data_IF_926233170068
#
_entry.id   IF_926233170068
#
_cell.length_a   1.000
_cell.length_b   1.000
_cell.length_c   1.000
_cell.angle_alpha   90.00
_cell.angle_beta   90.00
_cell.angle_gamma   90.00
#
_symmetry.space_group_name_H-M   'P 1'
#
loop_
_entity.id
_entity.type
_entity.pdbx_description
1 polymer ?
#
# COMPACT_ATOMS: atom_id res chain seq x y z
N UNK A 1 -5.54 -0.40 7.21
CA UNK A 1 -5.78 0.77 8.09
C UNK A 1 -4.45 1.12 8.64
N UNK A 2 -4.30 0.13 9.60
CA UNK A 2 -3.48 0.48 10.59
C UNK A 2 -1.79 1.12 10.28
N UNK A 3 -1.76 0.12 9.11
CA UNK A 3 -0.17 0.63 8.49
C UNK A 3 -0.26 1.83 8.40
N UNK A 4 -1.10 2.34 7.29
CA UNK A 4 -1.49 3.47 6.39
C UNK A 4 -1.69 4.59 7.55
N UNK A 5 -2.29 4.54 8.58
CA UNK A 5 -1.99 5.79 9.68
C UNK A 5 -0.84 5.55 10.13
N UNK A 6 -0.46 4.52 10.32
CA UNK A 6 1.13 4.79 11.44
C UNK A 6 2.50 5.45 10.06
N UNK A 7 2.62 5.19 8.93
CA UNK A 7 3.51 5.48 7.99
C UNK A 7 2.85 7.41 7.50
N UNK A 8 1.57 7.33 7.58
CA UNK A 8 0.69 8.99 7.47
C UNK A 8 1.35 9.79 8.70
N UNK A 9 1.50 9.43 9.52
CA UNK A 9 2.33 10.59 10.77
C UNK A 9 3.57 10.37 11.59
N UNK A 10 4.28 9.78 10.61
CA UNK A 10 5.52 8.86 11.30
C UNK A 10 6.71 10.21 10.88
N UNK A 11 6.41 10.97 10.01
CA UNK A 11 7.43 11.77 10.04
C UNK A 11 6.95 12.68 10.95
N UNK A 12 5.90 13.48 11.24
CA UNK A 12 5.41 14.69 12.17
C UNK A 12 5.71 14.16 13.45
N UNK A 13 5.51 12.76 13.77
CA UNK A 13 5.21 12.32 15.26
C UNK A 13 7.05 11.52 15.56
N UNK A 14 7.30 10.67 14.87
CA UNK A 14 8.53 9.80 15.36
C UNK A 14 10.05 10.83 15.18
N UNK A 15 9.78 11.74 13.53
CA UNK A 15 10.83 12.52 13.01
C UNK A 15 10.96 13.50 14.23
N UNK A 16 10.24 14.60 14.09
CA UNK A 16 10.19 16.05 14.11
C UNK A 16 9.52 15.82 15.53
N UNK A 17 9.04 15.30 16.60
CA UNK A 17 8.66 15.27 18.17
C UNK A 17 8.88 14.21 18.93
N UNK A 18 8.91 12.68 19.00
CA UNK A 18 9.11 11.97 19.76
C UNK A 18 10.24 11.57 20.15
N UNK A 19 10.97 11.14 18.96
CA UNK A 19 12.84 11.00 18.97
C UNK A 19 13.66 12.02 18.84
N UNK A 20 12.86 13.68 18.86
CA UNK A 20 13.98 14.41 19.08
C UNK A 20 15.03 14.37 20.33
N UNK A 21 16.53 14.87 20.18
CA UNK A 21 16.64 14.94 21.89
C UNK A 21 17.53 16.36 21.60
N UNK A 22 17.52 16.53 22.39
CA UNK A 22 18.23 17.82 23.73
C UNK A 22 18.49 18.95 22.52
N UNK A 23 19.20 18.75 21.84
CA UNK A 23 20.14 19.39 20.55
C UNK A 23 19.75 19.18 19.38
N UNK A 24 18.32 18.84 19.26
CA UNK A 24 17.70 18.50 18.29
C UNK A 24 17.76 17.35 17.30
N UNK A 25 17.29 17.27 16.53
CA UNK A 25 17.43 15.83 15.34
C UNK A 25 18.88 15.13 15.71
N UNK A 26 18.63 13.97 16.08
CA UNK A 26 19.84 13.18 16.05
C UNK A 26 19.84 11.86 14.85
N UNK A 27 20.72 10.71 14.84
CA UNK A 27 21.25 9.37 14.08
C UNK A 27 19.45 9.00 13.44
N UNK A 28 18.93 8.81 14.92
CA UNK A 28 17.25 7.99 14.81
C UNK A 28 16.66 8.82 14.37
N UNK A 29 16.34 9.87 14.92
CA UNK A 29 15.41 10.96 14.09
C UNK A 29 15.70 10.27 11.98
N UNK A 30 16.93 11.00 12.17
CA UNK A 30 17.06 11.39 10.40
C UNK A 30 16.76 10.14 9.59
N UNK A 31 17.57 8.98 10.67
CA UNK A 31 17.19 7.64 9.55
C UNK A 31 15.99 6.45 9.91
N UNK A 32 15.02 7.24 11.13
CA UNK A 32 13.78 6.55 11.07
C UNK A 32 13.02 6.12 10.21
N UNK A 33 12.73 7.64 8.74
CA UNK A 33 11.79 6.79 7.65
C UNK A 33 12.33 5.61 6.66
N UNK A 34 14.13 5.46 6.71
CA UNK A 34 14.40 4.08 5.92
C UNK A 34 14.51 3.36 6.64
N UNK A 35 14.45 3.18 7.93
CA UNK A 35 14.41 1.70 8.85
C UNK A 35 12.81 1.57 8.22
N UNK A 36 12.21 2.40 8.75
CA UNK A 36 10.77 2.48 8.88
C UNK A 36 10.58 1.92 7.36
N UNK A 37 11.07 1.93 6.20
CA UNK A 37 10.76 1.44 5.13
C UNK A 37 11.31 -0.38 4.97
N UNK A 38 12.78 -0.65 5.67
CA UNK A 38 13.23 -1.38 5.40
C UNK A 38 12.23 -2.65 6.50
N UNK A 39 12.18 -2.51 7.91
CA UNK A 39 11.43 -2.73 8.93
C UNK A 39 9.99 -3.29 8.57
N UNK A 40 9.13 -2.45 7.80
CA UNK A 40 7.91 -3.02 7.19
C UNK A 40 7.97 -3.90 5.59
N UNK A 41 8.59 -3.18 5.00
CA UNK A 41 8.59 -4.21 3.58
C UNK A 41 9.14 -5.44 3.49
N UNK A 42 10.48 -5.79 4.44
CA UNK A 42 11.09 -7.38 4.43
C UNK A 42 10.03 -8.53 5.47
N UNK A 43 9.83 -7.88 6.22
CA UNK A 43 9.29 -8.49 6.98
C UNK A 43 7.46 -9.52 6.16
N UNK A 44 7.09 -8.13 5.56
CA UNK A 44 5.76 -8.66 5.24
C UNK A 44 5.87 -9.52 3.74
N UNK A 45 7.13 -8.98 3.36
CA UNK A 45 7.33 -10.05 1.70
C UNK A 45 7.54 -11.28 2.24
N UNK A 46 9.21 -11.15 3.14
CA UNK A 46 9.14 -12.63 3.57
C UNK A 46 7.97 -13.86 4.45
N UNK A 47 7.64 -13.02 5.02
CA UNK A 47 6.07 -13.76 5.95
C UNK A 47 5.31 -14.06 4.88
N UNK A 48 4.89 -13.28 4.08
CA UNK A 48 4.14 -13.19 2.84
C UNK A 48 4.62 -14.69 1.99
N UNK A 49 5.43 -14.71 1.75
CA UNK A 49 6.43 -15.55 1.05
C UNK A 49 6.41 -17.29 1.45
N UNK A 50 6.51 -17.13 2.99
CA UNK A 50 6.91 -17.94 3.78
C UNK A 50 4.96 -18.83 3.93
N UNK A 51 3.94 -18.03 3.86
CA UNK A 51 3.04 -18.09 4.13
C UNK A 51 2.14 -18.79 3.21
N UNK A 52 2.50 -18.75 1.60
CA UNK A 52 2.06 -19.47 0.74
C UNK A 52 2.37 -21.32 0.66
N UNK A 53 4.20 -21.14 0.83
CA UNK A 53 4.34 -22.51 0.54
C UNK A 53 5.06 -23.00 1.88
N UNK A 54 4.25 -22.82 3.19
CA UNK A 54 4.04 -23.51 4.46
C UNK A 54 2.43 -24.24 4.44
N UNK A 55 2.67 -25.48 4.18
CA UNK A 55 1.43 -26.11 3.38
C UNK A 55 0.55 -26.46 4.93
N UNK A 56 0.25 -25.73 5.28
CA UNK A 56 -0.85 -25.92 6.64
C UNK A 56 -1.98 -26.27 6.54
N UNK A 57 -2.28 -27.86 6.81
CA UNK A 57 -3.45 -28.55 7.15
C UNK A 57 -4.51 -27.71 8.19
N UNK A 58 -5.43 -26.80 7.57
CA UNK A 58 -6.45 -25.66 8.21
C UNK A 58 -7.11 -25.20 7.48
N UNK A 59 -8.26 -24.74 8.12
CA UNK A 59 -8.32 -23.33 7.75
C UNK A 59 -8.05 -22.08 7.53
N UNK A 60 -7.90 -21.26 6.66
CA UNK A 60 -7.23 -19.79 6.48
C UNK A 60 -7.99 -18.50 7.72
N UNK A 61 -9.00 -18.94 8.49
CA UNK A 61 -9.80 -18.36 10.06
C UNK A 61 -8.59 -17.81 10.72
N UNK A 62 -8.25 -18.69 11.78
CA UNK A 62 -6.63 -18.55 12.68
C UNK A 62 -5.94 -18.38 12.60
N UNK A 63 -5.35 -18.57 11.02
CA UNK A 63 -4.41 -17.23 10.37
C UNK A 63 -4.75 -15.70 10.34
N UNK A 64 -6.21 -15.78 9.51
CA UNK A 64 -6.36 -14.16 9.61
C UNK A 64 -6.84 -13.53 11.60
N UNK A 65 -7.47 -14.28 12.44
CA UNK A 65 -7.64 -14.51 13.28
C UNK A 65 -6.18 -13.86 14.37
N UNK A 66 -5.50 -14.53 14.51
CA UNK A 66 -4.41 -14.30 15.33
C UNK A 66 -3.13 -13.10 14.36
N UNK A 67 -3.23 -12.83 12.97
CA UNK A 67 -2.63 -11.86 11.99
C UNK A 67 -3.41 -10.41 12.50
N UNK A 68 -4.95 -10.14 12.74
CA UNK A 68 -5.75 -9.33 13.40
C UNK A 68 -5.15 -9.17 14.80
N UNK A 69 -4.88 -9.96 15.79
CA UNK A 69 -4.87 -9.77 17.11
C UNK A 69 -3.27 -9.27 17.53
N UNK A 70 -2.27 -9.67 16.90
CA UNK A 70 -1.18 -9.34 16.61
C UNK A 70 -0.82 -7.84 16.08
N UNK A 71 -1.66 -7.62 15.39
CA UNK A 71 -1.63 -6.13 14.59
C UNK A 71 -2.32 -4.98 15.38
N UNK A 72 -3.44 -5.49 16.25
CA UNK A 72 -3.82 -4.79 17.41
C UNK A 72 -3.24 -4.63 18.58
N UNK A 73 -2.40 -5.71 18.93
CA UNK A 73 -1.79 -5.91 20.48
C UNK A 73 -0.59 -4.43 19.91
N UNK A 74 0.45 -4.58 19.05
CA UNK A 74 1.40 -3.91 18.37
C UNK A 74 0.54 -2.16 18.36
N UNK A 75 -0.83 -2.27 17.90
CA UNK A 75 -1.24 -0.66 17.84
C UNK A 75 -1.18 -0.09 19.27
N UNK A 76 -1.85 -0.62 19.98
CA UNK A 76 -2.15 -0.78 21.51
C UNK A 76 -1.11 -0.31 22.15
N UNK A 77 0.19 -1.39 21.75
CA UNK A 77 1.51 -0.80 22.07
C UNK A 77 1.76 0.38 21.85
N UNK A 78 1.89 0.76 20.61
CA UNK A 78 2.48 2.11 19.96
C UNK A 78 1.95 3.25 20.53
N UNK A 79 0.32 3.24 20.87
CA UNK A 79 -0.43 4.09 21.47
C UNK A 79 -0.23 4.17 23.12
N UNK A 80 0.22 3.18 23.79
CA UNK A 80 0.61 3.61 24.95
C UNK A 80 1.51 3.95 25.27
N UNK A 81 2.67 3.80 24.37
CA UNK A 81 4.01 4.77 24.42
C UNK A 81 3.76 6.67 23.82
N UNK A 82 3.01 6.69 23.65
CA UNK A 82 2.33 8.28 23.14
C UNK A 82 2.47 9.42 23.90
N UNK A 83 1.98 8.84 25.12
CA UNK A 83 2.47 9.80 26.64
C UNK A 83 3.25 9.58 27.46
N UNK A 84 4.36 8.36 27.22
CA UNK A 84 5.19 8.17 28.16
C UNK A 84 6.76 8.57 27.50
N UNK A 85 7.48 9.36 28.57
CA UNK A 85 8.50 9.85 28.25
C UNK A 85 9.34 9.40 28.00
N UNK A 86 10.34 9.30 26.53
CA UNK A 86 11.23 8.32 25.93
C UNK A 86 12.51 9.04 25.77
N UNK A 87 12.83 10.37 26.22
CA UNK A 87 13.75 10.90 25.82
C UNK A 87 14.97 10.79 26.50
N UNK A 88 15.34 10.35 27.64
CA UNK A 88 16.02 9.52 28.37
C UNK A 88 16.64 8.20 27.61
N UNK A 89 16.06 7.49 26.74
CA UNK A 89 16.35 6.23 26.50
C UNK A 89 15.90 6.43 24.65
N UNK A 90 15.99 7.16 24.27
CA UNK A 90 15.86 7.35 22.58
C UNK A 90 16.35 6.36 21.45
N UNK A 91 17.51 5.79 21.78
CA UNK A 91 18.36 4.57 21.38
C UNK A 91 16.76 3.12 21.13
N UNK A 92 16.71 3.31 22.66
CA UNK A 92 16.08 1.72 23.21
C UNK A 92 14.55 1.75 22.31
N UNK A 93 13.96 3.17 22.79
CA UNK A 93 12.79 3.68 22.15
C UNK A 93 12.88 2.75 20.43
N UNK A 94 13.55 3.33 19.87
CA UNK A 94 13.61 3.72 18.15
C UNK A 94 13.55 1.86 17.81
N UNK A 95 14.59 1.31 18.39
CA UNK A 95 14.83 -0.09 18.21
C UNK A 95 13.44 -0.82 18.60
N UNK A 96 12.93 -1.03 19.80
CA UNK A 96 11.63 -1.14 19.91
C UNK A 96 10.65 -0.93 18.96
N UNK A 97 10.20 0.35 18.74
CA UNK A 97 9.13 0.83 17.77
C UNK A 97 9.67 0.24 16.55
N UNK A 98 11.29 0.03 16.13
CA UNK A 98 11.19 -0.54 14.59
C UNK A 98 11.27 -2.45 14.53
N UNK A 99 11.13 -3.15 15.93
CA UNK A 99 10.53 -4.57 16.09
C UNK A 99 9.46 -4.70 16.18
N UNK A 100 8.97 -3.65 16.68
CA UNK A 100 6.97 -3.38 16.88
C UNK A 100 6.87 -3.19 15.17
N UNK A 101 7.03 -2.70 14.52
CA UNK A 101 6.75 -1.92 12.96
C UNK A 101 7.11 -3.36 12.03
N UNK A 102 8.43 -4.05 12.61
CA UNK A 102 8.24 -5.29 11.85
C UNK A 102 7.40 -6.78 12.12
N UNK A 103 6.73 -6.94 13.34
CA UNK A 103 6.12 -7.54 13.95
C UNK A 103 4.79 -7.22 13.04
N UNK A 104 4.19 -6.20 13.50
CA UNK A 104 2.92 -5.33 12.90
C UNK A 104 2.91 -5.78 11.03
N UNK A 105 4.04 -5.62 10.79
CA UNK A 105 3.80 -5.92 8.91
C UNK A 105 3.92 -7.35 8.32
N UNK A 106 4.62 -7.90 9.41
CA UNK A 106 4.86 -9.57 9.47
C UNK A 106 3.34 -9.95 9.38
N UNK A 107 3.00 -10.38 10.66
CA UNK A 107 1.52 -10.35 10.67
C UNK A 107 0.61 -9.59 9.78
N UNK A 108 0.32 -8.22 9.11
CA UNK A 108 -0.24 -7.58 7.95
C UNK A 108 -0.31 -8.43 6.56
N UNK A 109 1.32 -9.09 6.31
CA UNK A 109 1.94 -9.92 5.29
C UNK A 109 0.69 -11.28 5.08
N UNK A 110 0.89 -12.33 6.24
CA UNK A 110 0.10 -13.11 6.56
C UNK A 110 -2.00 -12.98 6.36
N UNK A 111 -1.80 -11.78 7.06
CA UNK A 111 -3.02 -11.27 6.83
C UNK A 111 -4.17 -11.40 5.51
N UNK A 112 -3.24 -10.27 5.18
CA UNK A 112 -3.04 -10.00 3.07
C UNK A 112 -3.27 -11.05 2.51
N UNK A 113 -2.23 -11.85 2.78
CA UNK A 113 -2.19 -13.58 1.48
C UNK A 113 -3.54 -14.41 2.14
N UNK A 114 -3.74 -14.19 3.54
CA UNK A 114 -5.04 -15.09 3.62
C UNK A 114 -6.44 -14.90 3.38
N UNK A 115 -6.02 -13.59 3.21
CA UNK A 115 -7.79 -12.74 3.15
C UNK A 115 -7.96 -13.06 1.79
N UNK A 116 -7.14 -12.58 0.91
CA UNK A 116 -6.98 -12.93 -0.43
C UNK A 116 -7.10 -14.47 -1.16
N UNK A 117 -6.49 -15.16 0.12
CA UNK A 117 -6.77 -16.51 -0.49
C UNK A 117 -8.08 -17.04 -0.29
N UNK A 118 -8.87 -16.59 0.89
CA UNK A 118 -10.30 -16.87 1.58
C UNK A 118 -11.31 -16.35 0.40
N UNK A 119 -10.83 -15.13 0.04
CA UNK A 119 -11.65 -14.13 -1.10
C UNK A 119 -11.80 -14.87 -2.51
N UNK A 120 -10.84 -15.52 -2.84
CA UNK A 120 -10.98 -16.69 -4.23
C UNK A 120 -12.05 -17.78 -4.12
N UNK A 121 -12.00 -18.45 -3.09
CA UNK A 121 -13.45 -19.32 -2.99
C UNK A 121 -14.79 -18.94 -3.15
N UNK A 122 -14.72 -17.17 -3.12
CA UNK A 122 -15.89 -16.46 -3.81
C UNK A 122 -16.07 -15.62 -4.54
N UNK A 123 -17.13 -15.35 -5.35
CA UNK A 123 -17.40 -14.71 -6.89
C UNK A 123 -16.28 -13.86 -6.67
N UNK A 124 -16.17 -13.65 -8.25
CA UNK A 124 -14.87 -12.58 -7.95
C UNK A 124 -14.94 -11.08 -7.40
N UNK A 125 -16.77 -10.52 -7.53
CA UNK A 125 -16.43 -9.20 -6.58
C UNK A 125 -16.40 -8.91 -5.35
N UNK A 126 -15.84 -10.59 -4.53
CA UNK A 126 -16.04 -10.21 -3.10
C UNK A 126 -14.07 -10.46 -3.40
N UNK A 127 -13.66 -10.60 -4.28
CA UNK A 127 -12.06 -10.43 -4.28
C UNK A 127 -11.52 -8.81 -4.77
N UNK A 128 -12.31 -8.28 -5.23
CA UNK A 128 -12.21 -6.60 -5.43
C UNK A 128 -13.18 -6.25 -4.13
N UNK A 129 -13.96 -6.42 -3.45
CA UNK A 129 -14.76 -5.87 -2.24
C UNK A 129 -13.38 -5.70 -1.31
N UNK A 130 -12.35 -6.75 -1.31
CA UNK A 130 -11.04 -6.64 -0.87
C UNK A 130 -10.00 -5.41 -1.01
N UNK A 131 -9.90 -5.26 -2.53
CA UNK A 131 -9.06 -4.63 -3.10
C UNK A 131 -9.79 -2.63 -2.83
N UNK A 132 -11.14 -2.85 -2.62
CA UNK A 132 -12.06 -1.65 -2.74
C UNK A 132 -11.89 -1.06 -0.99
N UNK A 133 -11.44 -2.21 -0.42
CA UNK A 133 -11.46 -1.65 1.21
C UNK A 133 -10.42 -1.06 1.62
N UNK A 134 -9.15 -1.84 0.69
CA UNK A 134 -7.88 -1.27 1.45
C UNK A 134 -7.70 0.06 0.18
N UNK A 135 -8.00 0.37 -0.63
CA UNK A 135 -8.06 1.72 -1.60
C UNK A 135 -8.79 2.54 -0.57
N UNK A 136 -9.92 2.33 -0.22
CA UNK A 136 -10.88 3.21 0.91
C UNK A 136 -10.17 3.70 2.09
N UNK A 137 -9.43 3.04 2.69
CA UNK A 137 -8.64 2.88 3.56
C UNK A 137 -7.58 3.89 3.51
N UNK A 138 -7.23 3.80 2.34
CA UNK A 138 -6.04 5.63 2.25
C UNK A 138 -6.70 6.43 1.74
N UNK A 139 -7.98 6.46 1.25
CA UNK A 139 -9.04 7.87 1.21
C UNK A 139 -9.18 7.75 2.83
N UNK A 140 -9.25 7.29 3.61
CA UNK A 140 -10.02 7.81 4.81
C UNK A 140 -9.22 8.34 5.94
N UNK A 141 -7.48 7.48 5.12
CA UNK A 141 -6.52 7.87 5.91
C UNK A 141 -5.60 9.33 5.51
N UNK A 142 -6.08 9.71 4.28
CA UNK A 142 -5.83 11.29 3.79
C UNK A 142 -6.46 11.85 4.39
N UNK A 143 -7.85 11.68 4.56
CA UNK A 143 -9.33 12.68 5.30
C UNK A 143 -8.67 12.75 6.72
N UNK A 144 -8.30 12.10 7.26
CA UNK A 144 -8.50 12.01 8.72
C UNK A 144 -6.74 12.93 8.70
N UNK A 145 -5.81 12.71 7.87
CA UNK A 145 -4.43 13.45 8.30
C UNK A 145 -5.18 15.04 7.56
N UNK A 146 -5.90 15.43 7.19
CA UNK A 146 -5.85 16.63 7.05
C UNK A 146 -6.80 17.52 8.27
N UNK A 147 -7.57 16.32 8.40
CA UNK A 147 -8.79 16.64 9.65
C UNK A 147 -7.92 16.66 11.30
N UNK A 148 -6.88 15.83 11.31
CA UNK A 148 -6.13 15.82 12.67
C UNK A 148 -5.80 17.28 12.73
N UNK A 149 -4.44 18.28 11.68
CA UNK A 149 -4.19 18.84 11.55
C UNK A 149 -4.90 20.40 11.70
N UNK A 150 -6.73 20.23 11.88
CA UNK A 150 -7.32 21.01 11.90
C UNK A 150 -7.74 21.23 12.97
N UNK A 151 -7.80 20.36 13.82
CA UNK A 151 -8.25 19.98 15.06
C UNK A 151 -7.47 19.90 16.14
N UNK A 152 -6.11 19.87 15.94
CA UNK A 152 -4.96 20.04 16.87
C UNK A 152 -3.44 20.30 16.49
N UNK A 153 -2.84 21.35 17.23
CA UNK A 153 -1.29 21.39 16.72
C UNK A 153 -0.05 20.51 17.39
N UNK A 154 -0.67 19.90 18.47
CA UNK A 154 -0.42 19.23 19.11
C UNK A 154 -0.03 17.69 18.78
N UNK A 155 1.17 17.14 18.52
CA UNK A 155 1.40 16.20 17.52
C UNK A 155 1.35 14.45 18.86
N UNK A 156 1.43 14.87 19.79
CA UNK A 156 1.17 13.58 20.39
C UNK A 156 -0.38 13.57 20.62
N UNK A 157 -1.32 14.48 20.48
CA UNK A 157 -2.79 13.78 21.11
C UNK A 157 -3.04 14.02 18.98
N UNK A 158 -2.43 14.39 18.18
CA UNK A 158 -2.43 13.76 16.60
C UNK A 158 -1.94 12.37 16.52
N UNK A 159 -0.60 11.80 16.99
CA UNK A 159 -0.72 10.38 17.15
C UNK A 159 -1.97 9.57 17.93
N UNK A 160 -2.01 9.97 19.07
CA UNK A 160 -3.10 9.55 19.89
C UNK A 160 -4.10 9.16 18.85
N UNK A 161 -4.80 10.27 18.01
CA UNK A 161 -5.98 9.60 17.53
C UNK A 161 -5.66 8.89 16.16
N UNK A 162 -4.56 9.12 15.77
CA UNK A 162 -4.38 8.38 14.38
C UNK A 162 -4.02 6.52 14.59
N UNK A 163 -3.64 6.45 16.36
CA UNK A 163 -3.90 4.94 16.69
C UNK A 163 -4.73 4.28 17.26
N UNK A 164 -5.53 5.33 18.10
CA UNK A 164 -6.86 5.21 18.57
C UNK A 164 -7.90 4.52 17.44
N UNK A 165 -8.28 5.59 16.56
CA UNK A 165 -8.62 5.11 15.36
C UNK A 165 -8.29 3.88 14.40
N UNK A 166 -7.23 3.64 14.44
CA UNK A 166 -6.54 2.03 14.12
C UNK A 166 -7.11 0.95 14.97
N UNK A 167 -6.64 1.40 16.42
CA UNK A 167 -7.24 0.29 17.20
C UNK A 167 -9.12 -0.24 17.10
N UNK A 168 -9.67 0.52 16.97
CA UNK A 168 -11.05 0.51 16.82
C UNK A 168 -11.60 -0.43 15.40
N UNK A 169 -10.63 0.01 14.46
CA UNK A 169 -11.05 -0.13 13.21
C UNK A 169 -10.64 -1.93 13.82
N UNK A 170 -9.19 -2.21 13.82
CA UNK A 170 -9.20 -3.49 13.89
C UNK A 170 -10.38 -4.35 14.62
N UNK A 171 -10.54 -3.63 16.35
CA UNK A 171 -11.80 -4.23 16.83
C UNK A 171 -13.07 -4.76 15.92
N UNK A 172 -13.49 -3.67 14.96
CA UNK A 172 -14.31 -3.65 13.78
C UNK A 172 -14.19 -4.78 13.24
N UNK A 173 -13.17 -5.30 12.81
CA UNK A 173 -12.85 -6.09 11.66
C UNK A 173 -12.65 -7.01 12.30
N UNK A 174 -11.81 -7.42 13.56
CA UNK A 174 -12.39 -8.81 14.24
C UNK A 174 -13.92 -9.44 14.51
N UNK A 175 -14.48 -8.60 14.86
CA UNK A 175 -15.99 -8.58 15.17
C UNK A 175 -16.84 -8.66 13.74
N UNK A 176 -16.48 -7.94 12.98
CA UNK A 176 -16.65 -8.47 11.70
C UNK A 176 -16.65 -9.89 11.21
N UNK A 177 -15.35 -10.42 11.13
CA UNK A 177 -15.09 -11.68 10.83
C UNK A 177 -15.63 -12.61 11.38
N UNK A 178 -15.68 -12.69 12.78
CA UNK A 178 -16.60 -13.59 13.66
C UNK A 178 -18.03 -13.64 13.41
N UNK A 179 -18.83 -12.75 13.12
CA UNK A 179 -19.76 -12.11 12.24
C UNK A 179 -19.82 -12.85 11.11
N UNK A 180 -19.05 -12.80 10.04
CA UNK A 180 -19.22 -13.41 8.62
C UNK A 180 -19.58 -14.94 8.88
N UNK A 181 -18.31 -15.36 9.51
CA UNK A 181 -18.19 -17.09 9.22
C UNK A 181 -19.70 -17.35 9.88
N UNK A 182 -20.97 -16.94 10.80
CA UNK A 182 -22.36 -17.63 10.95
C UNK A 182 -23.16 -16.85 9.77
N UNK A 183 -22.58 -16.77 8.81
CA UNK A 183 -23.38 -16.60 7.65
C UNK A 183 -23.65 -17.64 6.68
N UNK A 184 -24.91 -18.30 6.63
CA UNK A 184 -25.27 -19.45 5.68
C UNK A 184 -24.54 -18.79 4.43
N UNK A 185 -24.33 -18.12 3.55
CA UNK A 185 -23.01 -17.79 2.34
C UNK A 185 -22.23 -17.70 2.47
N UNK A 186 -21.43 -17.37 3.58
CA UNK A 186 -20.38 -18.22 3.79
C UNK A 186 -19.83 -19.25 4.18
N UNK A 187 -20.88 -19.89 4.96
CA UNK A 187 -20.65 -21.32 5.20
C UNK A 187 -20.74 -22.30 3.90
N UNK A 188 -21.59 -22.05 2.74
CA UNK A 188 -21.67 -22.60 1.59
C UNK A 188 -20.45 -22.51 1.08
N UNK A 189 -19.86 -21.07 0.35
CA UNK A 189 -18.90 -21.24 -0.24
C UNK A 189 -17.59 -21.70 0.15
N UNK A 190 -17.67 -21.46 1.75
CA UNK A 190 -16.52 -22.22 2.01
C UNK A 190 -16.36 -24.03 2.02
N UNK A 191 -17.69 -24.38 2.20
CA UNK A 191 -17.42 -26.02 1.91
C UNK A 191 -18.02 -25.76 0.66
N UNK A 192 -17.95 -25.16 -0.47
CA UNK A 192 -17.71 -25.36 -1.77
C UNK A 192 -16.09 -25.84 -2.14
N UNK A 193 -15.71 -24.50 -1.84
CA UNK A 193 -14.19 -24.72 -1.97
C UNK A 193 -13.11 -25.79 -1.41
N UNK A 194 -13.57 -26.28 -0.06
CA UNK A 194 -13.33 -26.97 0.12
C UNK A 194 -13.51 -28.51 0.07
N UNK A 195 -14.53 -28.96 -0.62
CA UNK A 195 -14.52 -29.92 -1.33
C UNK A 195 -14.63 -29.99 -2.96
N UNK A 196 -14.36 -28.73 -3.61
CA UNK A 196 -13.42 -28.77 -4.87
C UNK A 196 -11.32 -29.20 -4.13
N UNK A 197 -11.30 -28.72 -3.41
CA UNK A 197 -10.08 -29.10 -2.89
C UNK A 197 -9.67 -30.76 -2.12
N UNK A 198 -10.61 -31.32 -2.01
CA UNK A 198 -10.83 -32.45 -1.07
C UNK A 198 -10.90 -33.01 -2.90
N UNK A 199 -11.79 -32.88 -3.66
CA UNK A 199 -11.98 -34.34 -5.50
C UNK A 199 -10.50 -34.52 -5.48
N UNK A 200 -9.73 -33.01 -5.51
CA UNK A 200 -7.99 -33.20 -5.83
C UNK A 200 -7.11 -34.48 -4.78
N UNK A 201 -7.35 -35.69 -5.20
CA UNK A 201 -6.69 -36.79 -4.05
C UNK A 201 -5.18 -36.80 -3.63
N UNK A 202 -4.80 -35.78 -3.84
CA UNK A 202 -3.32 -35.76 -3.96
C UNK A 202 -2.21 -35.29 -2.34
N UNK A 203 -3.49 -35.24 -1.40
CA UNK A 203 -3.04 -35.00 -0.46
C UNK A 203 -2.91 -33.47 -0.05
N UNK A 204 -1.91 -33.19 1.08
CA UNK A 204 -1.44 -31.49 0.97
C UNK A 204 -0.76 -31.29 0.02
N UNK A 205 -1.13 -30.43 -0.96
CA UNK A 205 -0.25 -29.26 -1.51
C UNK A 205 0.39 -29.78 -2.26
N UNK A 206 0.97 -30.54 -3.16
CA UNK A 206 2.47 -30.78 -3.82
C UNK A 206 2.89 -29.49 -4.16
N UNK A 207 4.58 -30.07 -4.29
CA UNK A 207 5.30 -28.50 -5.20
C UNK A 207 5.47 -28.38 -6.77
N UNK A 208 4.63 -29.28 -7.37
CA UNK A 208 4.16 -29.03 -8.32
C UNK A 208 2.60 -28.40 -8.82
N UNK A 209 1.82 -28.72 -7.81
CA UNK A 209 0.36 -27.85 -7.57
C UNK A 209 0.65 -26.15 -7.59
N UNK A 210 1.76 -25.77 -6.80
CA UNK A 210 2.19 -24.21 -6.81
C UNK A 210 2.83 -23.84 -7.88
N UNK A 211 3.66 -24.57 -8.83
CA UNK A 211 4.42 -24.41 -10.20
C UNK A 211 3.20 -24.38 -11.37
N UNK A 212 2.37 -25.32 -11.30
CA UNK A 212 1.14 -25.42 -12.00
C UNK A 212 0.17 -24.23 -11.88
N UNK A 213 0.18 -23.97 -10.72
CA UNK A 213 -0.68 -22.65 -10.02
C UNK A 213 0.17 -21.07 -10.97
N UNK A 214 1.48 -21.20 -10.52
CA UNK A 214 2.72 -20.35 -11.25
C UNK A 214 2.34 -19.86 -12.62
N UNK A 215 2.55 -21.41 -13.23
CA UNK A 215 2.47 -21.37 -15.11
C UNK A 215 1.07 -20.95 -15.67
N UNK A 216 0.28 -21.15 -14.92
CA UNK A 216 -1.62 -20.78 -15.35
C UNK A 216 -1.81 -18.95 -15.12
N UNK A 217 -1.37 -19.08 -14.08
CA UNK A 217 -1.31 -18.08 -13.39
C UNK A 217 -0.57 -16.47 -13.88
N UNK A 218 0.57 -16.84 -14.43
CA UNK A 218 1.57 -15.78 -14.68
C UNK A 218 1.33 -15.00 -15.17
N UNK A 219 0.77 -14.42 -16.17
CA UNK A 219 -0.04 -13.31 -16.86
C UNK A 219 -0.35 -12.23 -15.72
N UNK A 220 -1.18 -12.71 -15.12
CA UNK A 220 -2.15 -12.06 -13.87
C UNK A 220 -1.21 -11.84 -12.53
N UNK A 221 -0.42 -12.09 -12.28
CA UNK A 221 0.85 -12.21 -11.57
C UNK A 221 1.76 -11.12 -11.76
N UNK A 222 2.02 -11.17 -13.09
CA UNK A 222 2.84 -10.27 -13.64
C UNK A 222 2.50 -8.75 -14.13
N UNK A 223 0.89 -8.79 -14.13
CA UNK A 223 0.20 -7.76 -14.26
C UNK A 223 -0.24 -7.32 -12.80
N UNK A 224 -0.33 -7.93 -11.93
CA UNK A 224 -0.48 -7.42 -10.81
C UNK A 224 1.10 -6.50 -9.95
N UNK A 225 2.06 -7.33 -10.35
CA UNK A 225 3.28 -6.77 -9.97
C UNK A 225 3.32 -6.07 -10.90
N UNK A 226 3.02 -5.63 -12.06
CA UNK A 226 3.73 -4.62 -12.77
C UNK A 226 2.90 -2.82 -12.64
N UNK A 227 1.25 -3.14 -12.16
CA UNK A 227 0.90 -2.32 -11.76
C UNK A 227 1.26 -1.59 -10.33
N UNK A 228 1.41 -2.40 -9.13
CA UNK A 228 2.20 -1.95 -8.01
C UNK A 228 3.70 -1.46 -8.08
N UNK A 229 4.20 -2.40 -8.68
CA UNK A 229 5.74 -1.82 -9.38
C UNK A 229 5.84 -0.54 -9.61
N UNK A 230 4.81 0.26 -11.09
CA UNK A 230 4.77 1.31 -11.36
C UNK A 230 4.39 2.39 -10.36
N UNK A 231 3.47 2.00 -9.61
CA UNK A 231 2.66 3.22 -8.68
C UNK A 231 3.90 3.57 -7.54
N UNK A 232 4.34 2.65 -7.19
CA UNK A 232 5.26 2.32 -5.89
C UNK A 232 6.63 3.18 -6.16
N UNK A 233 7.14 2.93 -7.74
CA UNK A 233 7.86 3.79 -7.94
C UNK A 233 7.32 5.01 -8.26
N UNK A 234 6.36 5.42 -8.39
CA UNK A 234 5.78 6.78 -8.60
C UNK A 234 5.21 7.22 -7.19
N UNK A 235 4.21 6.93 -6.74
CA UNK A 235 3.63 7.46 -5.63
C UNK A 235 4.47 6.81 -4.53
N UNK A 236 4.54 7.53 -3.39
CA UNK A 236 4.17 8.87 -3.03
C UNK A 236 5.79 9.46 -3.52
N UNK A 237 6.75 9.14 -3.66
CA UNK A 237 8.32 9.67 -3.95
C UNK A 237 8.18 10.15 -4.99
N UNK A 238 8.25 9.83 -6.35
CA UNK A 238 8.42 11.07 -7.46
C UNK A 238 7.45 12.20 -7.33
N UNK A 239 5.92 12.01 -6.69
CA UNK A 239 5.16 12.71 -7.04
C UNK A 239 5.55 14.31 -5.50
N UNK A 240 6.32 13.89 -4.56
CA UNK A 240 6.29 14.38 -3.64
C UNK A 240 7.06 15.78 -4.05
N UNK A 241 8.28 15.12 -4.93
CA UNK A 241 9.23 16.00 -5.43
C UNK A 241 9.19 16.50 -6.97
N UNK A 242 7.80 16.94 -6.88
CA UNK A 242 7.36 17.40 -8.21
C UNK A 242 7.05 19.05 -7.82
N UNK A 243 7.62 19.70 -8.50
CA UNK A 243 7.43 21.31 -7.50
C UNK A 243 6.60 22.03 -8.31
N UNK A 244 5.53 22.52 -8.04
CA UNK A 244 4.25 23.24 -8.19
C UNK A 244 4.64 24.16 -8.86
N UNK A 245 5.68 25.21 -8.96
CA UNK A 245 6.19 26.48 -9.19
C UNK A 245 6.37 26.40 -10.59
N UNK A 246 5.84 27.32 -11.64
CA UNK A 246 6.37 27.52 -12.63
C UNK A 246 7.47 28.96 -12.52
N UNK A 247 8.44 28.45 -13.43
CA UNK A 247 9.52 29.21 -13.66
C UNK A 247 9.01 30.27 -14.86
N UNK A 248 8.91 32.00 -14.00
CA UNK A 248 8.84 33.25 -14.69
C UNK A 248 9.48 33.95 -15.34
N UNK A 249 9.67 34.66 -16.20
CA UNK A 249 10.80 35.76 -16.36
C UNK A 249 10.27 37.03 -15.33
N UNK A 250 11.18 37.49 -14.65
CA UNK A 250 11.10 37.99 -13.73
C UNK A 250 11.60 39.53 -14.55
N UNK A 251 11.77 40.80 -13.56
CA UNK A 251 12.53 42.04 -14.13
C UNK A 251 13.96 41.82 -14.23
N UNK A 252 14.42 42.69 -14.81
CA UNK A 252 15.63 42.63 -15.34
C UNK A 252 16.46 41.55 -15.36
N UNK A 253 15.41 40.51 -16.43
CA UNK A 253 16.35 39.17 -16.55
C UNK A 253 16.44 37.73 -15.87
N UNK A 254 16.42 38.67 -14.22
CA UNK A 254 15.83 37.21 -13.30
C UNK A 254 14.73 36.21 -13.69
N UNK A 255 14.84 35.46 -13.37
CA UNK A 255 13.61 34.10 -12.73
C UNK A 255 13.13 34.04 -11.31
N UNK A 256 11.99 34.49 -11.63
CA UNK A 256 10.85 34.22 -10.53
C UNK A 256 10.21 32.90 -10.63
N UNK A 257 10.20 32.15 -9.13
CA UNK A 257 9.30 31.41 -9.05
C UNK A 257 7.64 31.75 -8.92
N UNK A 258 6.66 30.79 -9.38
CA UNK A 258 5.27 31.52 -9.33
C UNK A 258 4.39 30.28 -8.78
N UNK A 259 3.80 30.26 -7.77
CA UNK A 259 2.86 29.08 -7.21
C UNK A 259 1.37 29.82 -7.74
N UNK A 260 1.02 29.32 -8.85
CA UNK A 260 -0.22 29.64 -9.73
C UNK A 260 -1.88 28.75 -9.24
N UNK A 261 -1.45 27.97 -8.07
CA UNK A 261 -2.64 26.35 -7.72
C UNK A 261 -3.02 27.50 -6.32
N UNK A 262 -4.88 27.12 -6.27
CA UNK A 262 -5.77 27.36 -6.04
C UNK A 262 -5.53 26.61 -4.15
N UNK A 263 -4.91 26.35 -4.48
CA UNK A 263 -4.35 25.21 -2.40
C UNK A 263 -3.29 26.44 -2.45
N UNK A 264 -3.34 26.47 -0.88
CA UNK A 264 -2.38 26.90 0.25
C UNK A 264 -1.03 25.69 -0.21
N UNK A 265 0.36 26.60 -0.61
CA UNK A 265 1.16 25.42 -0.38
C UNK A 265 1.26 24.51 0.18
N UNK A 266 1.33 24.92 1.21
CA UNK A 266 1.10 24.53 2.94
C UNK A 266 0.78 23.03 2.85
N UNK A 267 -0.39 23.32 2.05
CA UNK A 267 -1.59 21.79 1.82
C UNK A 267 -1.40 21.26 0.49
N UNK A 268 -0.91 21.73 -0.22
CA UNK A 268 0.06 20.76 -1.62
C UNK A 268 -0.36 18.88 -1.61
N UNK A 269 1.06 19.21 -0.52
CA UNK A 269 1.10 17.66 -0.69
C UNK A 269 -0.03 16.82 -0.08
N UNK A 270 -0.78 17.43 0.80
CA UNK A 270 -2.27 16.35 1.32
C UNK A 270 -3.01 16.48 0.44
N UNK A 271 -3.25 17.29 -0.47
CA UNK A 271 -4.40 17.12 -1.45
C UNK A 271 -4.05 16.71 -2.84
N UNK A 272 -3.28 16.99 -3.58
CA UNK A 272 -2.63 16.92 -4.87
C UNK A 272 -1.97 15.67 -4.85
N UNK A 273 -1.20 15.26 -4.04
CA UNK A 273 -0.52 13.73 -3.95
C UNK A 273 -0.94 12.93 -2.62
N UNK A 274 -0.98 13.02 -1.58
CA UNK A 274 -1.95 11.64 -0.83
C UNK A 274 -3.47 11.91 -1.14
N UNK A 275 -4.60 13.01 -1.33
CA UNK A 275 -5.68 12.91 -1.51
C UNK A 275 -5.86 12.53 -3.06
N UNK A 276 -5.43 13.09 -3.81
CA UNK A 276 -5.70 12.79 -4.95
C UNK A 276 -5.45 11.29 -5.05
N UNK A 277 -4.16 10.77 -4.93
CA UNK A 277 -3.93 9.77 -5.04
C UNK A 277 -4.88 7.93 -4.53
N UNK A 278 -5.24 8.64 -3.42
CA UNK A 278 -6.00 7.58 -3.14
C UNK A 278 -7.57 7.76 -2.81
N UNK A 279 -7.96 9.04 -3.74
CA UNK A 279 -9.47 8.96 -3.81
C UNK A 279 -9.66 8.48 -5.27
N UNK A 280 -8.62 8.41 -6.49
CA UNK A 280 -8.44 8.25 -7.31
C UNK A 280 -8.44 6.99 -7.98
N UNK A 281 -7.91 6.25 -7.14
CA UNK A 281 -7.24 4.47 -6.81
C UNK A 281 -8.48 4.01 -6.09
N UNK A 282 -9.09 4.31 -5.45
CA UNK A 282 -10.45 4.23 -4.95
C UNK A 282 -11.41 4.39 -5.82
N UNK A 283 -11.52 4.85 -6.63
CA UNK A 283 -12.42 5.13 -7.51
C UNK A 283 -12.19 4.09 -8.78
N UNK A 284 -10.92 3.80 -9.47
CA UNK A 284 -10.28 2.96 -10.08
C UNK A 284 -11.06 1.64 -9.66
N UNK A 285 -11.04 1.18 -8.81
CA UNK A 285 -11.50 -0.39 -8.03
C UNK A 285 -13.02 -0.30 -7.76
N UNK A 286 -13.03 0.60 -7.66
CA UNK A 286 -14.94 0.36 -7.79
C UNK A 286 -15.61 0.79 -8.95
N UNK A 287 -15.09 1.16 -10.39
CA UNK A 287 -15.52 1.15 -11.23
C UNK A 287 -14.89 -0.57 -11.83
N UNK A 288 -14.00 -0.83 -11.35
CA UNK A 288 -13.76 -2.50 -11.87
C UNK A 288 -14.90 -3.32 -11.43
N UNK A 289 -15.58 -3.00 -10.50
CA UNK A 289 -17.00 -3.47 -9.98
C UNK A 289 -17.99 -3.90 -10.87
N UNK A 290 -18.27 -2.58 -11.68
CA UNK A 290 -18.87 -2.35 -12.65
C UNK A 290 -18.67 -2.56 -14.38
N UNK A 291 -17.80 -2.35 -14.37
CA UNK A 291 -17.06 -2.35 -15.79
C UNK A 291 -15.87 -3.29 -15.38
N UNK A 292 -15.77 -4.67 -16.40
CA UNK A 292 -14.62 -5.80 -16.78
C UNK A 292 -14.33 -5.17 -17.73
N UNK A 293 -13.38 -4.41 -18.17
CA UNK A 293 -12.59 -4.16 -19.49
C UNK A 293 -11.07 -3.80 -19.31
N UNK A 294 -10.10 -4.11 -19.67
CA UNK A 294 -9.84 -5.55 -20.46
C UNK A 294 -10.33 -6.49 -19.98
N UNK A 295 -10.61 -7.92 -21.00
CA UNK A 295 -10.70 -8.69 -20.31
C UNK A 295 -8.99 -9.70 -20.01
N UNK A 296 -8.83 -10.75 -19.29
CA UNK A 296 -8.00 -11.54 -18.99
C UNK A 296 -6.81 -11.42 -19.61
N UNK A 297 -7.37 -11.75 -20.67
CA UNK A 297 -6.46 -12.01 -22.34
C UNK A 297 -5.53 -10.58 -22.13
N UNK A 298 -5.94 -9.62 -22.50
CA UNK A 298 -5.92 -8.19 -23.21
C UNK A 298 -4.86 -7.54 -22.16
N UNK A 299 -5.40 -7.45 -20.69
CA UNK A 299 -5.08 -6.65 -19.35
C UNK A 299 -3.51 -6.23 -19.16
N UNK A 300 -2.67 -7.06 -19.86
CA UNK A 300 -1.73 -6.96 -20.13
C UNK A 300 -0.88 -5.57 -20.93
N UNK A 301 -1.50 -5.53 -21.86
CA UNK A 301 -1.08 -4.18 -22.39
C UNK A 301 -1.46 -3.04 -21.96
N UNK A 302 -2.47 -3.43 -21.01
CA UNK A 302 -2.42 -1.77 -20.26
C UNK A 302 -1.86 -1.93 -19.11
N UNK A 303 -1.62 -3.10 -18.20
CA UNK A 303 -0.44 -2.40 -17.49
C UNK A 303 1.16 -2.54 -17.84
N UNK A 304 1.17 -3.22 -18.61
CA UNK A 304 2.52 -2.37 -19.54
C UNK A 304 2.64 -1.17 -20.03
N UNK A 305 1.48 -0.67 -20.56
CA UNK A 305 1.20 0.79 -21.05
C UNK A 305 1.44 2.01 -19.75
N UNK A 306 1.32 1.31 -18.43
CA UNK A 306 1.36 2.12 -17.45
C UNK A 306 3.06 2.68 -17.37
N UNK A 307 4.23 1.64 -17.57
CA UNK A 307 5.68 1.98 -17.60
C UNK A 307 5.63 3.01 -18.14
N UNK A 308 5.05 4.05 -19.10
CA UNK A 308 5.14 5.20 -19.99
C UNK A 308 4.74 5.98 -18.53
N UNK A 309 4.21 6.49 -17.77
CA UNK A 309 3.99 6.72 -16.54
C UNK A 309 5.39 7.60 -15.79
N UNK A 310 6.39 6.09 -15.43
CA UNK A 310 7.93 6.80 -15.06
C UNK A 310 8.35 7.75 -15.75
N UNK A 311 8.89 7.40 -17.00
CA UNK A 311 9.23 9.05 -17.88
C UNK A 311 8.54 9.85 -17.82
N UNK A 312 7.38 9.67 -18.12
CA UNK A 312 6.26 10.79 -18.19
C UNK A 312 6.71 11.37 -16.77
N UNK A 313 6.35 11.08 -15.37
CA UNK A 313 6.55 12.38 -14.26
C UNK A 313 8.39 12.28 -14.27
N UNK A 314 9.00 11.83 -14.72
CA UNK A 314 10.35 12.15 -14.61
C UNK A 314 10.64 13.54 -15.87
N UNK A 315 9.77 13.61 -16.60
CA UNK A 315 10.08 14.74 -17.43
C UNK A 315 8.75 15.96 -17.14
N UNK A 316 7.87 15.94 -15.86
CA UNK A 316 7.13 16.53 -15.16
C UNK A 316 8.30 16.87 -14.58
N UNK A 317 8.01 18.48 -13.93
CA UNK A 317 8.71 19.25 -13.03
C UNK A 317 9.47 18.93 -11.70
N UNK A 318 9.76 17.67 -11.73
CA UNK A 318 10.59 16.53 -10.90
C UNK A 318 12.09 17.54 -10.28
N UNK A 319 12.07 17.66 -8.53
CA UNK A 319 13.38 17.95 -8.72
C UNK A 319 14.26 17.19 -8.06
N UNK A 320 15.28 16.66 -8.76
CA UNK A 320 16.76 15.96 -8.16
C UNK A 320 17.35 17.05 -7.66
N UNK A 321 18.24 16.81 -6.77
CA UNK A 321 19.33 17.78 -5.95
C UNK A 321 20.18 18.16 -7.07
N UNK A 322 20.10 17.55 -8.60
CA UNK A 322 20.92 18.16 -9.90
C UNK A 322 20.29 17.77 -10.70
N UNK A 323 19.69 18.04 -11.84
CA UNK A 323 18.96 17.53 -12.83
C UNK A 323 19.98 18.04 -14.39
N UNK A 324 19.93 16.84 -15.35
CA UNK A 324 20.21 16.95 -16.56
C UNK A 324 19.23 16.71 -17.58
N UNK A 325 18.24 16.31 -17.29
CA UNK A 325 16.98 15.85 -17.70
C UNK A 325 16.25 17.31 -18.28
N UNK A 326 16.04 17.48 -19.87
CA UNK A 326 15.16 18.47 -20.25
C UNK A 326 13.62 18.58 -18.70
N UNK A 327 13.11 19.80 -18.94
CA UNK A 327 11.65 19.61 -18.48
C UNK A 327 10.70 19.43 -19.41
N UNK A 328 9.98 18.48 -19.67
CA UNK A 328 9.24 18.59 -21.00
C UNK A 328 7.73 19.04 -20.45
N UNK A 329 7.27 19.14 -19.26
CA UNK A 329 5.93 19.26 -18.70
C UNK A 329 5.82 20.10 -17.38
N UNK A 330 6.31 21.20 -17.56
CA UNK A 330 6.45 22.17 -16.91
C UNK A 330 4.84 22.49 -16.50
N UNK A 331 3.98 22.69 -16.85
CA UNK A 331 2.73 22.69 -16.24
C UNK A 331 2.26 21.80 -15.16
N UNK A 332 1.99 22.25 -14.35
CA UNK A 332 1.61 21.80 -13.20
C UNK A 332 -0.01 21.17 -13.34
N UNK A 333 -0.89 21.72 -14.04
CA UNK A 333 -2.14 20.93 -14.68
C UNK A 333 -1.55 19.92 -15.36
N UNK A 334 -0.57 19.90 -15.91
CA UNK A 334 -0.27 18.47 -16.93
C UNK A 334 0.11 17.43 -15.81
N UNK A 335 1.16 17.22 -14.66
CA UNK A 335 1.14 16.62 -13.82
C UNK A 335 -0.27 15.90 -13.38
N UNK A 336 -1.28 16.86 -12.66
CA UNK A 336 -2.79 16.40 -12.24
C UNK A 336 -3.22 15.50 -12.99
N UNK A 337 -3.19 15.84 -14.47
CA UNK A 337 -3.69 14.95 -15.34
C UNK A 337 -3.16 14.01 -14.97
N UNK A 338 -1.72 13.46 -15.26
CA UNK A 338 -0.85 12.24 -15.27
C UNK A 338 -1.25 12.05 -13.89
N UNK A 339 -1.55 12.36 -12.60
CA UNK A 339 -1.92 11.89 -11.52
C UNK A 339 -3.08 11.27 -11.08
N UNK A 340 -4.10 11.75 -11.79
CA UNK A 340 -5.62 11.23 -11.76
C UNK A 340 -5.08 10.27 -12.35
N UNK A 341 -4.81 10.07 -13.58
CA UNK A 341 -4.72 9.12 -14.80
C UNK A 341 -4.12 7.81 -13.96
N UNK A 342 -2.80 7.73 -13.65
CA UNK A 342 -2.31 6.90 -13.68
C UNK A 342 -2.69 6.31 -11.36
N UNK A 343 -3.27 7.03 -11.13
CA UNK A 343 -4.28 6.82 -9.51
C UNK A 343 -5.60 5.89 -10.21
N UNK A 344 -6.27 6.50 -10.78
CA UNK A 344 -7.57 5.77 -11.26
C UNK A 344 -6.89 4.31 -11.77
N UNK A 345 -6.33 4.31 -12.85
CA UNK A 345 -5.50 3.27 -13.38
C UNK A 345 -5.23 2.01 -12.50
N UNK A 346 -4.30 2.85 -11.17
CA UNK A 346 -4.00 1.85 -10.21
C UNK A 346 -4.69 0.98 -9.60
N UNK A 347 -5.92 1.56 -9.62
CA UNK A 347 -6.92 0.85 -8.69
C UNK A 347 -7.83 0.02 -9.92
N UNK A 348 -8.02 0.64 -10.56
CA UNK A 348 -8.67 -0.23 -11.72
C UNK A 348 -7.90 -1.43 -12.49
N UNK A 349 -6.57 -1.65 -12.33
CA UNK A 349 -5.84 -2.25 -12.89
C UNK A 349 -5.74 -3.25 -11.92
N UNK A 350 -5.13 -3.05 -10.58
CA UNK A 350 -5.24 -3.73 -10.05
C UNK A 350 -6.28 -4.62 -9.25
N UNK A 351 -7.11 -4.34 -9.35
CA UNK A 351 -8.57 -5.02 -9.13
C UNK A 351 -8.88 -5.96 -10.19
N UNK A 352 -8.92 -5.59 -11.40
CA UNK A 352 -9.03 -6.49 -12.25
C UNK A 352 -7.90 -7.64 -11.93
N UNK A 353 -6.94 -7.21 -11.70
CA UNK A 353 -5.48 -8.34 -11.82
C UNK A 353 -6.12 -9.27 -10.68
N UNK A 354 -6.22 -9.02 -9.50
CA UNK A 354 -6.76 -9.72 -8.15
C UNK A 354 -8.03 -10.70 -8.46
N UNK A 355 -8.47 -9.81 -9.18
CA UNK A 355 -9.77 -10.75 -10.10
C UNK A 355 -9.58 -11.84 -10.81
N UNK A 356 -8.97 -11.89 -11.39
CA UNK A 356 -9.05 -12.64 -12.73
C UNK A 356 -7.66 -13.75 -12.24
N UNK A 357 -6.23 -13.39 -11.56
CA UNK A 357 -5.87 -14.54 -10.92
C UNK A 357 -6.13 -15.71 -10.20
N UNK A 358 -7.31 -15.54 -9.49
CA UNK A 358 -7.75 -16.87 -8.90
C UNK A 358 -9.19 -17.57 -10.07
N UNK A 359 -9.48 -17.23 -11.47
CA UNK A 359 -9.91 -17.19 -12.21
C UNK A 359 -9.25 -18.32 -13.58
N UNK A 360 -7.94 -17.64 -13.69
CA UNK A 360 -7.45 -18.33 -14.98
C UNK A 360 -6.79 -19.64 -14.48
N UNK A 361 -6.68 -19.93 -13.18
CA UNK A 361 -6.44 -21.40 -12.77
C UNK A 361 -7.72 -22.80 -12.57
N UNK A 362 -7.45 -23.96 -12.24
CA UNK A 362 -8.19 -24.37 -11.63
C UNK A 362 -8.84 -24.30 -10.63
N UNK A 363 -9.98 -24.65 -10.67
CA UNK A 363 -10.87 -24.74 -8.97
C UNK A 363 -10.41 -24.88 -7.83
N UNK A 364 -9.96 -26.03 -7.40
CA UNK A 364 -8.92 -26.69 -6.87
C UNK A 364 -7.72 -25.47 -6.36
N UNK A 365 -7.23 -24.89 -7.33
CA UNK A 365 -5.60 -24.02 -6.85
C UNK A 365 -6.17 -22.68 -6.58
N UNK A 366 -7.45 -22.08 -6.96
CA UNK A 366 -8.17 -20.86 -6.76
C UNK A 366 -7.21 -20.23 -5.79
N UNK A 367 -7.49 -20.63 -4.81
CA UNK A 367 -6.61 -20.20 -3.37
C UNK A 367 -5.40 -20.01 -3.42
N UNK A 368 -4.31 -21.23 -3.89
CA UNK A 368 -3.29 -20.82 -3.60
C UNK A 368 -2.77 -19.42 -4.74
N UNK A 369 -3.32 -19.17 -6.30
CA UNK A 369 -3.33 -18.19 -7.01
C UNK A 369 -4.14 -17.03 -6.28
N UNK A 370 -4.89 -16.83 -5.28
CA UNK A 370 -5.50 -15.80 -4.89
C UNK A 370 -4.27 -15.15 -3.85
N UNK A 371 -3.36 -16.52 -2.64
CA UNK A 371 -2.47 -15.60 -1.91
C UNK A 371 -1.32 -15.89 -2.58
N UNK A 372 -0.89 -16.25 -3.98
CA UNK A 372 0.16 -16.08 -4.55
C UNK A 372 0.26 -14.73 -6.00
N UNK A 373 -1.03 -14.03 -6.20
CA UNK A 373 -1.42 -12.78 -6.15
C UNK A 373 -1.35 -11.52 -5.33
N UNK A 374 -1.39 -11.83 -4.08
CA UNK A 374 -1.32 -10.82 -2.78
C UNK A 374 0.22 -11.01 -2.48
N UNK A 375 1.43 -12.40 -3.14
CA UNK A 375 2.71 -11.76 -3.08
C UNK A 375 3.43 -10.93 -4.02
N UNK A 376 2.88 -11.39 -5.15
CA UNK A 376 3.14 -10.82 -6.61
C UNK A 376 2.45 -8.96 -5.98
N UNK A 377 1.52 -8.62 -5.28
CA UNK A 377 1.14 -7.30 -4.98
C UNK A 377 2.34 -6.48 -4.37
N UNK A 378 2.45 -7.52 -2.83
CA UNK A 378 3.61 -6.99 -2.03
C UNK A 378 5.18 -6.93 -3.18
N UNK A 379 5.49 -7.92 -3.67
CA UNK A 379 6.84 -7.93 -4.34
C UNK A 379 6.98 -6.54 -5.07
N UNK A 380 5.51 -6.25 -5.96
CA UNK A 380 5.73 -5.49 -6.83
C UNK A 380 5.91 -4.26 -6.03
N UNK A 381 5.33 -3.92 -4.81
CA UNK A 381 5.49 -2.83 -3.82
C UNK A 381 7.17 -2.53 -3.49
N UNK A 382 7.43 -3.52 -3.43
CA UNK A 382 8.96 -3.41 -2.30
C UNK A 382 10.03 -3.22 -3.80
N UNK A 383 9.86 -3.78 -5.11
CA UNK A 383 10.50 -3.57 -6.28
C UNK A 383 10.09 -2.24 -6.58
N UNK A 384 8.85 -1.71 -6.44
CA UNK A 384 9.05 -0.33 -7.02
C UNK A 384 9.80 0.36 -5.94
N UNK A 385 9.33 0.52 -4.50
CA UNK A 385 9.83 1.42 -3.81
C UNK A 385 11.98 1.25 -3.35
N UNK A 386 12.52 0.00 -4.16
CA UNK A 386 13.59 0.28 -4.32
C UNK A 386 13.87 0.76 -5.93
N UNK A 387 13.26 0.40 -6.60
CA UNK A 387 13.42 1.21 -8.06
C UNK A 387 13.52 2.80 -7.90
N UNK A 388 12.46 3.44 -7.09
CA UNK A 388 12.88 4.51 -6.61
C UNK A 388 13.64 5.07 -6.41
N UNK A 389 14.51 4.78 -5.73
CA UNK A 389 16.04 5.25 -5.31
C UNK A 389 16.91 5.35 -6.40
N UNK A 390 16.54 4.97 -7.43
CA UNK A 390 17.32 4.98 -8.99
C UNK A 390 17.13 5.71 -9.74
N UNK A 391 15.68 6.35 -9.70
CA UNK A 391 15.05 7.67 -10.44
C UNK A 391 15.87 9.03 -10.57
N UNK A 392 16.21 9.26 -9.65
CA UNK A 392 17.31 10.37 -9.62
C UNK A 392 18.35 10.56 -10.38
N UNK A 393 18.91 9.18 -10.59
CA UNK A 393 19.95 9.07 -11.20
C UNK A 393 20.16 8.57 -13.12
N UNK A 394 18.83 8.90 -13.23
CA UNK A 394 18.05 8.79 -14.32
C UNK A 394 17.61 10.55 -14.89
N UNK A 395 17.62 11.18 -14.10
CA UNK A 395 17.14 12.40 -13.84
C UNK A 395 18.77 13.53 -13.95
N UNK A 396 19.04 13.24 -13.08
CA UNK A 396 20.19 13.75 -12.64
C UNK A 396 21.93 13.07 -12.77
N UNK A 397 22.97 14.32 -12.79
CA UNK A 397 24.13 13.30 -13.37
C UNK A 397 24.57 13.01 -11.89
#
# INVERSE_FOLDING_TARGET
>A
MPWNMFITIADSYFVNYKMIGEGGKNWYSLNFMYFLGIFSQLPNLILNLINIFVPVKGELTPRITISLTIVGAVVAFTDLFVFIDTAAWIPGFFWLTMISIAVLNGANGIYQNSIYGLASDFPFKYTNAVVIGNNLCGTLVAIFAILAVLVTDNKAYQAFGYFTVSLLTIIGCLFSFFKLKSLRYYQYHNELGNANRAKDDSGPASFNDYLETLKQGWPQFMNVFLVFFVTLTIFPNMMVFINPHTVVPGPNGTTELHYDFVLPESQYMNFCVFLLFNIFAFFGSLTANYVQFPSHEYLWIMTWARVLFIPFFMYCNYYPLKRTLAVLFPSYYTYIVGAILMSFTSGYFSSLGMMYAPRVVDPSRARIAGMMAAFFLIFGIVSGLFFTMYVPRFVGA
#
